data_IF_490402302259
#
_entry.id   IF_490402302259
#
_cell.length_a   1.000
_cell.length_b   1.000
_cell.length_c   1.000
_cell.angle_alpha   90.00
_cell.angle_beta   90.00
_cell.angle_gamma   90.00
#
_symmetry.space_group_name_H-M   'P 1'
#
loop_
_entity.id
_entity.type
_entity.pdbx_description
1 polymer ?
#
# COMPACT_ATOMS: atom_id res chain seq x y z
N UNK A 1 17.08 -7.09 -2.64
CA UNK A 1 18.23 -8.47 -3.17
C UNK A 1 17.86 -9.59 -1.80
N UNK A 2 17.55 -9.82 -0.76
CA UNK A 2 17.28 -10.72 -0.38
C UNK A 2 15.24 -11.07 -1.19
N UNK A 3 15.72 -12.62 -1.20
CA UNK A 3 14.19 -13.16 -2.01
C UNK A 3 15.12 -13.43 -3.00
N UNK A 4 15.42 -12.39 -3.93
CA UNK A 4 15.24 -12.18 -5.20
C UNK A 4 16.57 -12.68 -5.86
N UNK A 5 17.55 -12.39 -5.59
CA UNK A 5 18.93 -12.43 -5.85
C UNK A 5 18.97 -13.99 -5.63
N UNK A 6 19.54 -14.48 -7.05
CA UNK A 6 19.74 -15.97 -6.86
C UNK A 6 20.77 -16.93 -7.43
N UNK A 7 21.76 -15.95 -8.09
CA UNK A 7 22.97 -16.02 -8.29
C UNK A 7 23.66 -16.96 -8.12
N UNK A 8 24.22 -18.00 -7.81
CA UNK A 8 24.73 -19.33 -7.33
C UNK A 8 23.99 -20.00 -5.56
N UNK A 9 23.25 -19.00 -5.90
CA UNK A 9 21.96 -19.76 -4.87
C UNK A 9 20.46 -20.26 -4.93
N UNK A 10 20.43 -21.64 -5.33
CA UNK A 10 19.78 -22.60 -5.96
C UNK A 10 18.50 -22.92 -4.74
N UNK A 11 18.45 -22.15 -3.89
CA UNK A 11 17.31 -22.40 -2.74
C UNK A 11 16.17 -20.91 -2.65
N UNK A 12 17.08 -19.77 -3.60
CA UNK A 12 16.28 -18.32 -4.15
C UNK A 12 15.27 -19.28 -5.37
N UNK A 13 14.33 -19.67 -4.57
CA UNK A 13 13.29 -20.19 -5.83
C UNK A 13 12.38 -19.05 -6.25
N UNK A 14 11.40 -19.65 -7.50
CA UNK A 14 10.58 -18.38 -7.76
C UNK A 14 8.80 -18.17 -6.73
N UNK A 15 9.20 -19.41 -6.07
CA UNK A 15 8.18 -19.19 -5.04
C UNK A 15 8.52 -18.33 -3.76
N UNK A 16 10.19 -18.96 -3.12
CA UNK A 16 10.91 -17.75 -2.23
C UNK A 16 10.08 -16.19 -2.63
N UNK A 17 10.15 -16.12 -3.71
CA UNK A 17 10.37 -14.84 -4.49
C UNK A 17 9.34 -14.33 -4.45
N UNK A 18 7.99 -14.73 -4.68
CA UNK A 18 6.75 -14.48 -4.38
C UNK A 18 6.40 -14.71 -3.08
N UNK A 19 6.56 -15.15 -2.42
CA UNK A 19 6.73 -15.10 -1.01
C UNK A 19 7.26 -13.80 -0.12
N UNK A 20 8.14 -13.95 -0.36
CA UNK A 20 9.11 -12.61 -0.14
C UNK A 20 8.32 -10.99 -0.46
N UNK A 21 7.75 -10.89 -1.95
CA UNK A 21 6.65 -9.90 -2.24
C UNK A 21 5.63 -10.00 -1.52
N UNK A 22 5.20 -10.90 -1.24
CA UNK A 22 3.40 -10.91 0.00
C UNK A 22 4.14 -10.61 1.15
N UNK A 23 5.06 -10.87 1.45
CA UNK A 23 5.46 -10.31 3.33
C UNK A 23 5.89 -8.81 3.17
N UNK A 24 6.60 -8.39 2.35
CA UNK A 24 6.82 -6.67 1.90
C UNK A 24 5.71 -6.22 2.01
N UNK A 25 5.06 -6.69 0.79
CA UNK A 25 3.36 -5.87 0.75
C UNK A 25 2.28 -5.99 1.87
N UNK A 26 2.66 -7.33 2.61
CA UNK A 26 1.82 -7.28 4.52
C UNK A 26 2.62 -6.19 5.16
N UNK A 27 3.60 -6.13 4.87
CA UNK A 27 4.35 -5.41 6.25
C UNK A 27 4.11 -4.17 5.71
N UNK A 28 4.24 -3.39 4.56
CA UNK A 28 3.65 -2.20 4.29
C UNK A 28 2.53 -1.47 4.57
N UNK A 29 1.69 -2.42 4.34
CA UNK A 29 0.13 -2.02 4.81
C UNK A 29 -0.49 -2.24 6.75
N UNK A 30 0.47 -3.60 7.15
CA UNK A 30 0.50 -3.33 8.42
C UNK A 30 1.23 -2.17 8.80
N UNK A 31 2.05 -1.64 8.49
CA UNK A 31 2.84 -0.51 9.03
C UNK A 31 1.97 0.96 8.87
N UNK A 32 1.32 0.99 7.24
CA UNK A 32 0.55 2.20 7.48
C UNK A 32 -0.99 2.04 7.92
N UNK A 33 -1.52 0.93 8.68
CA UNK A 33 -2.50 1.00 9.51
C UNK A 33 -2.44 1.19 10.42
N UNK A 34 -0.56 1.36 11.13
CA UNK A 34 -0.35 1.66 12.47
C UNK A 34 -0.45 3.26 12.33
N UNK A 35 0.52 3.78 11.57
CA UNK A 35 0.65 4.70 11.40
C UNK A 35 -0.68 5.85 11.24
N UNK A 36 -1.78 5.37 10.20
CA UNK A 36 -3.49 6.07 10.52
C UNK A 36 -4.39 5.97 11.67
N UNK A 37 -4.00 4.47 12.10
CA UNK A 37 -4.72 4.50 13.50
C UNK A 37 -3.74 5.43 14.77
N UNK A 38 -2.58 5.71 14.90
CA UNK A 38 -1.43 6.36 15.82
C UNK A 38 -2.04 8.00 15.36
N UNK A 39 -2.44 8.32 13.96
CA UNK A 39 -2.70 9.81 13.26
C UNK A 39 -3.87 9.95 14.03
N UNK A 40 -4.96 9.01 14.02
CA UNK A 40 -6.22 8.93 14.40
C UNK A 40 -6.37 9.45 15.90
N UNK A 41 -5.98 8.75 16.59
CA UNK A 41 -5.48 8.89 18.16
C UNK A 41 -5.31 10.00 18.46
N UNK A 42 -4.29 11.05 17.78
CA UNK A 42 -4.06 12.30 17.88
C UNK A 42 -4.41 13.34 17.24
N UNK A 43 -5.83 13.06 16.57
CA UNK A 43 -6.30 14.04 15.70
C UNK A 43 -7.80 13.74 16.34
N UNK A 44 -8.40 14.52 17.92
CA UNK A 44 -9.56 14.12 18.19
C UNK A 44 -9.93 16.05 18.47
N UNK A 45 -9.81 15.99 16.84
CA UNK A 45 -11.13 17.45 16.24
C UNK A 45 -12.17 17.59 16.83
N UNK A 46 -12.97 18.62 17.60
CA UNK A 46 -14.57 18.43 17.54
C UNK A 46 -15.06 19.29 16.46
N UNK A 47 -16.25 18.73 15.80
CA UNK A 47 -17.21 19.42 15.10
C UNK A 47 -18.13 20.58 16.47
N UNK A 48 -18.46 20.47 17.43
CA UNK A 48 -18.50 21.14 18.15
C UNK A 48 -17.53 22.62 18.14
N UNK A 49 -16.47 22.55 18.24
CA UNK A 49 -15.46 23.41 18.16
C UNK A 49 -15.07 23.72 17.03
N UNK A 50 -14.97 23.41 16.30
CA UNK A 50 -14.40 23.99 14.44
C UNK A 50 -15.46 23.24 13.89
N UNK A 51 -15.61 24.05 13.22
CA UNK A 51 -16.66 23.73 11.86
C UNK A 51 -16.06 22.88 10.77
N UNK A 52 -16.49 21.76 10.37
CA UNK A 52 -15.48 20.95 9.26
C UNK A 52 -16.06 21.63 7.85
N UNK A 53 -14.51 21.81 7.46
CA UNK A 53 -14.24 21.80 6.16
C UNK A 53 -15.29 20.98 5.18
N UNK A 54 -15.56 21.51 4.14
CA UNK A 54 -16.70 20.98 3.31
C UNK A 54 -15.86 19.61 2.23
N UNK A 55 -14.73 19.54 1.98
CA UNK A 55 -13.82 18.84 1.53
C UNK A 55 -13.70 17.46 2.04
N UNK A 56 -13.72 17.41 3.32
CA UNK A 56 -13.51 16.62 4.38
C UNK A 56 -14.82 15.64 4.28
N UNK A 57 -16.33 16.61 4.89
CA UNK A 57 -17.39 15.91 4.67
C UNK A 57 -17.96 15.55 3.34
N UNK A 58 -17.85 15.80 2.71
CA UNK A 58 -18.13 15.31 1.26
C UNK A 58 -17.18 13.61 1.05
N UNK A 59 -15.87 14.10 1.66
CA UNK A 59 -15.11 12.57 1.01
C UNK A 59 -15.43 11.68 2.07
N UNK A 60 -15.28 11.99 3.43
CA UNK A 60 -16.49 11.35 4.35
C UNK A 60 -17.31 10.38 3.53
N UNK A 61 -18.28 10.88 2.92
CA UNK A 61 -19.33 10.60 2.55
C UNK A 61 -19.18 9.68 1.39
N UNK A 62 -18.23 9.51 0.42
CA UNK A 62 -17.99 8.90 -0.65
C UNK A 62 -17.64 8.11 0.16
N UNK A 63 -16.23 7.64 0.99
CA UNK A 63 -15.94 6.67 1.78
C UNK A 63 -16.33 5.98 2.38
N UNK A 64 -17.75 6.75 3.01
CA UNK A 64 -19.01 5.37 3.46
C UNK A 64 -19.78 4.61 2.46
N UNK A 65 -19.96 5.69 1.66
CA UNK A 65 -20.46 5.04 0.42
C UNK A 65 -19.77 3.47 -0.07
N UNK A 66 -18.95 3.91 -0.63
CA UNK A 66 -17.46 2.90 -1.17
C UNK A 66 -17.48 1.69 0.21
N UNK A 67 -17.06 1.78 1.35
CA UNK A 67 -17.04 1.32 2.60
C UNK A 67 -18.39 0.15 2.80
N UNK A 68 -19.22 0.46 2.57
CA UNK A 68 -20.63 0.06 2.95
C UNK A 68 -20.79 -0.18 4.06
N UNK A 69 -21.60 -1.80 4.63
CA UNK A 69 -21.76 -1.77 6.28
C UNK A 69 -20.59 -1.46 6.90
N UNK A 70 -19.79 -1.94 6.48
CA UNK A 70 -18.07 -1.81 7.43
C UNK A 70 -17.98 -0.02 7.91
N UNK A 71 -18.19 0.45 7.43
CA UNK A 71 -18.19 2.44 7.93
C UNK A 71 -18.75 2.55 9.07
N UNK A 72 -19.91 1.53 9.20
CA UNK A 72 -20.64 1.90 10.55
C UNK A 72 -19.89 2.19 11.98
N UNK A 73 -18.93 1.34 12.14
CA UNK A 73 -17.62 0.65 13.51
C UNK A 73 -17.17 2.03 13.29
N UNK A 74 -16.28 2.43 12.21
CA UNK A 74 -15.25 3.13 11.93
C UNK A 74 -16.01 4.88 12.51
N UNK A 75 -17.42 4.85 11.99
CA UNK A 75 -17.71 6.29 12.06
C UNK A 75 -18.27 6.66 13.53
N UNK A 76 -19.27 5.60 13.85
CA UNK A 76 -19.84 5.79 15.17
C UNK A 76 -19.02 5.79 16.60
N UNK A 77 -17.81 5.18 16.69
CA UNK A 77 -16.78 5.30 17.28
C UNK A 77 -16.51 6.67 17.70
N UNK A 78 -16.44 7.63 17.14
CA UNK A 78 -16.13 9.02 17.01
C UNK A 78 -16.98 9.57 16.18
N UNK A 79 -18.34 10.05 16.75
CA UNK A 79 -19.75 10.75 15.81
C UNK A 79 -19.11 12.23 15.45
N UNK A 80 -18.44 12.65 16.52
CA UNK A 80 -18.07 14.07 15.91
C UNK A 80 -16.83 14.81 16.23
N UNK A 81 -15.75 13.70 15.88
CA UNK A 81 -14.59 13.71 15.74
C UNK A 81 -14.02 13.42 13.42
N UNK A 82 -14.46 14.27 12.82
CA UNK A 82 -14.52 13.99 11.57
C UNK A 82 -12.94 13.84 10.95
N UNK A 83 -12.25 14.56 11.22
CA UNK A 83 -11.05 14.38 11.02
C UNK A 83 -10.16 12.40 11.48
N UNK A 84 -10.83 12.28 12.63
CA UNK A 84 -10.93 10.65 13.32
C UNK A 84 -11.58 9.54 12.47
N UNK A 85 -12.48 9.87 12.05
CA UNK A 85 -13.35 9.46 11.09
C UNK A 85 -13.13 9.18 9.92
N UNK A 86 -12.90 9.90 8.88
CA UNK A 86 -11.61 10.18 7.93
C UNK A 86 -10.70 9.03 8.43
N UNK A 87 -9.77 9.23 9.39
CA UNK A 87 -8.24 8.57 9.43
C UNK A 87 -9.18 6.88 9.45
N UNK A 88 -9.91 6.79 10.37
CA UNK A 88 -10.61 5.35 10.95
C UNK A 88 -11.19 4.37 8.85
N UNK A 89 -11.54 5.36 8.56
CA UNK A 89 -12.23 5.00 7.38
C UNK A 89 -10.80 4.46 6.55
N UNK A 90 -10.19 5.59 6.12
CA UNK A 90 -8.76 5.15 5.07
C UNK A 90 -8.42 4.12 5.69
N UNK A 91 -8.23 3.35 7.00
CA UNK A 91 -7.49 1.98 7.89
C UNK A 91 -8.94 1.13 7.44
N UNK A 92 -9.88 1.53 7.57
CA UNK A 92 -10.85 0.09 6.34
C UNK A 92 -10.63 0.29 4.88
N UNK A 93 -10.32 0.71 4.39
CA UNK A 93 -10.16 1.01 2.49
C UNK A 93 -8.67 0.41 2.53
N UNK A 94 -8.28 0.29 3.38
CA UNK A 94 -6.53 -0.80 3.28
C UNK A 94 -6.63 -1.99 2.85
N UNK A 95 -6.37 -2.44 2.21
CA UNK A 95 -6.87 -4.08 0.93
C UNK A 95 -5.88 -4.99 2.51
N UNK A 96 -6.73 -4.98 4.01
CA UNK A 96 -6.05 -5.84 4.36
C UNK A 96 -7.33 -6.49 5.37
N UNK A 97 -7.26 -7.88 5.67
CA UNK A 97 -7.94 -8.96 6.59
C UNK A 97 -7.81 -8.40 8.12
N UNK A 98 -8.56 -8.80 9.01
CA UNK A 98 -8.98 -8.65 10.17
C UNK A 98 -7.95 -8.80 11.14
N UNK A 99 -7.37 -10.20 10.77
CA UNK A 99 -6.25 -10.44 11.35
C UNK A 99 -4.56 -10.42 10.54
N UNK A 100 -4.88 -9.05 10.30
CA UNK A 100 -3.34 -8.46 9.19
C UNK A 100 -2.87 -9.32 7.80
N UNK A 101 -3.53 -10.00 7.50
CA UNK A 101 -3.28 -10.71 6.54
C UNK A 101 -3.43 -9.97 5.25
N UNK A 102 -2.39 -9.60 4.32
CA UNK A 102 -3.01 -8.88 3.19
C UNK A 102 -3.55 -9.28 1.97
N UNK A 103 -4.81 -8.45 1.83
CA UNK A 103 -5.38 -9.15 0.64
C UNK A 103 -4.76 -9.12 -0.69
N UNK A 104 -4.69 -10.31 -1.36
CA UNK A 104 -4.23 -10.56 -2.42
C UNK A 104 -4.76 -10.25 -3.64
N UNK A 105 -5.92 -10.13 -4.22
CA UNK A 105 -7.02 -9.85 -4.88
C UNK A 105 -7.77 -8.84 -4.20
N UNK A 106 -7.79 -7.63 -4.07
CA UNK A 106 -8.55 -6.60 -3.23
C UNK A 106 -9.62 -6.56 -4.03
N UNK A 107 -10.83 -6.37 -3.78
CA UNK A 107 -11.77 -5.86 -4.74
C UNK A 107 -11.56 -3.69 -4.80
N UNK A 108 -11.31 -4.13 -6.12
CA UNK A 108 -10.74 -2.80 -6.64
C UNK A 108 -11.90 -1.40 -6.09
N UNK A 109 -13.52 -1.63 -6.22
CA UNK A 109 -14.49 -1.08 -5.77
C UNK A 109 -14.52 -0.57 -4.30
N UNK A 110 -14.29 -1.12 -3.44
CA UNK A 110 -14.11 -1.64 -2.03
C UNK A 110 -13.01 -1.11 -1.25
N UNK A 111 -11.82 -1.59 -1.73
CA UNK A 111 -10.37 -1.17 -1.02
C UNK A 111 -9.15 -0.06 -1.74
N UNK A 112 -8.42 0.75 -1.40
CA UNK A 112 -7.33 1.32 -2.03
C UNK A 112 -6.50 0.35 -3.27
N UNK A 113 -6.39 0.97 -4.37
CA UNK A 113 -5.38 0.20 -5.26
C UNK A 113 -3.98 0.16 -5.17
N UNK A 114 -3.80 1.54 -5.14
CA UNK A 114 -2.17 1.95 -4.81
C UNK A 114 -1.87 2.98 -3.75
N UNK A 115 -1.06 3.42 -3.46
CA UNK A 115 -0.26 4.50 -2.42
C UNK A 115 -0.81 5.45 -2.71
N UNK A 116 -1.13 6.00 -4.20
CA UNK A 116 -1.68 6.90 -4.62
C UNK A 116 -3.15 7.72 -3.96
N UNK A 117 -3.48 6.33 -3.83
CA UNK A 117 -5.18 6.80 -3.76
C UNK A 117 -4.96 7.46 -2.07
N UNK A 118 -4.12 6.74 -1.24
CA UNK A 118 -3.89 7.11 0.12
C UNK A 118 -3.34 8.28 0.02
N UNK A 119 -2.24 8.46 -0.66
CA UNK A 119 -1.89 10.02 -0.93
C UNK A 119 -2.89 11.47 -1.16
N UNK A 120 -3.87 10.99 -1.78
CA UNK A 120 -4.91 12.00 -2.61
C UNK A 120 -6.19 11.90 -1.13
N UNK A 121 -5.99 11.04 -0.36
CA UNK A 121 -6.90 11.22 0.93
C UNK A 121 -5.96 11.60 2.07
N UNK A 122 -4.78 11.58 1.81
CA UNK A 122 -3.70 12.71 3.01
C UNK A 122 -3.83 13.83 2.47
N UNK A 123 -3.94 14.31 1.47
CA UNK A 123 -4.13 15.83 0.39
C UNK A 123 -4.74 16.57 1.27
N UNK A 124 -6.34 15.42 1.06
CA UNK A 124 -7.45 15.85 1.74
C UNK A 124 -7.18 16.50 3.08
N UNK A 125 -6.47 15.41 3.73
CA UNK A 125 -6.24 15.43 5.42
C UNK A 125 -5.85 17.48 5.62
N UNK A 126 -4.30 16.90 4.60
CA UNK A 126 -3.58 18.31 5.28
C UNK A 126 -3.97 19.49 4.84
N UNK A 127 -5.17 19.61 3.33
CA UNK A 127 -6.08 20.79 3.02
C UNK A 127 -6.99 21.19 4.09
N UNK A 128 -7.99 20.21 4.72
CA UNK A 128 -9.31 20.47 5.47
C UNK A 128 -8.40 20.61 7.01
N UNK A 129 -6.99 20.64 7.28
CA UNK A 129 -6.14 20.77 8.53
C UNK A 129 -5.68 22.26 8.40
N UNK A 130 -5.61 22.86 7.22
CA UNK A 130 -4.92 24.22 7.01
C UNK A 130 -5.90 25.23 7.08
N UNK A 131 -7.29 24.86 6.47
CA UNK A 131 -8.56 25.74 6.84
C UNK A 131 -8.97 26.10 8.21
N UNK A 132 -8.17 24.94 9.27
CA UNK A 132 -8.69 25.45 10.33
C UNK A 132 -6.96 25.75 11.31
N UNK A 133 -6.24 25.93 10.60
CA UNK A 133 -4.77 26.65 10.95
C UNK A 133 -4.14 25.57 11.76
N UNK A 134 -4.20 24.47 11.34
CA UNK A 134 -3.37 23.48 12.10
C UNK A 134 -1.95 23.06 11.85
N UNK A 135 -1.49 23.83 11.48
CA UNK A 135 0.20 23.91 10.80
C UNK A 135 0.94 23.06 11.77
N UNK A 136 0.97 23.18 13.13
CA UNK A 136 2.00 22.05 13.58
C UNK A 136 1.54 20.67 13.86
N UNK A 137 -0.39 20.09 13.67
CA UNK A 137 -0.31 18.96 13.42
C UNK A 137 -0.09 18.08 12.37
N UNK A 138 0.16 19.31 11.00
CA UNK A 138 0.19 18.98 9.91
C UNK A 138 2.02 18.43 9.74
N UNK A 139 2.44 19.68 9.92
CA UNK A 139 3.76 19.35 9.82
C UNK A 139 4.52 17.80 11.02
N UNK A 140 4.21 17.99 11.90
CA UNK A 140 4.54 16.96 12.97
C UNK A 140 3.69 15.59 13.03
N UNK A 141 2.94 15.34 12.51
CA UNK A 141 1.92 13.70 12.55
C UNK A 141 1.73 14.13 11.12
N UNK A 142 0.87 15.05 10.30
CA UNK A 142 0.63 14.34 8.81
C UNK A 142 1.27 14.10 8.22
N UNK A 143 2.42 14.98 7.71
CA UNK A 143 3.25 15.24 6.56
C UNK A 143 4.41 13.93 6.76
N UNK A 144 4.96 13.73 8.14
CA UNK A 144 5.41 11.80 8.18
C UNK A 144 4.97 10.90 7.57
N UNK A 145 3.45 10.65 7.47
CA UNK A 145 3.09 9.46 7.42
C UNK A 145 2.66 9.40 5.95
N UNK A 146 2.23 10.59 5.14
CA UNK A 146 2.61 11.03 3.85
C UNK A 146 3.70 10.60 3.19
N UNK A 147 5.00 11.29 3.62
CA UNK A 147 6.56 10.68 3.43
C UNK A 147 6.61 9.34 3.44
N UNK A 148 6.47 8.92 4.43
CA UNK A 148 6.25 7.43 4.30
C UNK A 148 5.67 6.71 3.61
N UNK A 149 4.31 7.07 3.62
CA UNK A 149 3.57 6.44 2.02
C UNK A 149 4.04 6.55 0.73
N UNK A 150 4.57 7.85 0.63
CA UNK A 150 5.30 7.88 -0.57
C UNK A 150 6.81 7.39 -1.10
N UNK A 151 7.11 6.91 0.06
CA UNK A 151 8.42 6.49 -0.31
C UNK A 151 8.50 5.09 -0.34
N UNK A 152 7.72 4.34 0.68
CA UNK A 152 7.92 2.54 0.42
C UNK A 152 6.13 2.45 -0.15
N UNK A 153 5.17 2.73 -0.44
CA UNK A 153 4.08 2.49 -1.09
C UNK A 153 3.37 1.16 -0.72
N UNK A 154 2.70 0.43 -1.14
CA UNK A 154 2.40 -0.72 -0.64
C UNK A 154 3.35 -2.38 -1.02
N UNK A 155 4.08 -1.64 -0.91
CA UNK A 155 5.24 -2.97 -1.36
C UNK A 155 6.45 -2.91 -0.85
N UNK A 156 6.87 -1.83 0.23
CA UNK A 156 7.84 -1.85 1.06
C UNK A 156 9.40 -1.49 0.69
N UNK A 157 9.59 -2.28 -0.16
CA UNK A 157 10.95 -2.23 -0.68
C UNK A 157 10.52 -2.82 -2.50
N UNK A 158 11.60 -2.79 -3.21
CA UNK A 158 11.67 -3.12 -4.28
C UNK A 158 12.62 -3.92 -4.64
N UNK A 159 11.95 -5.28 -5.12
CA UNK A 159 13.38 -6.69 -5.10
C UNK A 159 13.56 -7.21 -6.58
N UNK A 160 15.28 -6.72 -6.17
CA UNK A 160 15.83 -6.78 -7.29
C UNK A 160 16.05 -8.33 -7.79
N UNK A 161 15.91 -8.76 -8.81
CA UNK A 161 16.04 -10.36 -9.34
C UNK A 161 17.29 -10.15 -10.41
N UNK A 162 18.40 -11.39 -9.84
CA UNK A 162 19.52 -11.40 -10.31
C UNK A 162 19.73 -12.55 -10.29
N UNK A 163 20.57 -13.07 -11.80
CA UNK A 163 20.86 -14.54 -11.77
C UNK A 163 21.82 -14.43 -13.43
N UNK A 164 22.65 -15.52 -13.18
CA UNK A 164 23.94 -15.56 -13.84
C UNK A 164 23.53 -15.85 -15.22
N UNK A 165 24.32 -15.24 -16.34
CA UNK A 165 24.01 -15.21 -17.47
C UNK A 165 23.67 -16.73 -18.48
N UNK A 166 24.67 -17.53 -18.01
CA UNK A 166 24.55 -18.81 -18.55
C UNK A 166 23.20 -19.56 -18.43
N UNK A 167 22.80 -19.06 -17.23
CA UNK A 167 21.14 -19.63 -16.93
C UNK A 167 20.18 -19.28 -18.16
N UNK A 168 20.16 -18.06 -18.37
CA UNK A 168 19.65 -17.33 -19.71
C UNK A 168 20.10 -17.82 -21.04
N UNK A 169 21.30 -18.40 -21.17
CA UNK A 169 21.62 -19.03 -22.64
C UNK A 169 21.08 -20.42 -22.64
N UNK A 170 21.54 -21.24 -21.16
CA UNK A 170 20.54 -22.29 -21.65
C UNK A 170 18.90 -22.43 -21.59
N UNK A 171 18.42 -21.46 -20.59
CA UNK A 171 16.62 -21.22 -21.18
C UNK A 171 16.76 -21.21 -22.82
N UNK A 172 17.49 -20.29 -23.64
CA UNK A 172 16.91 -19.87 -25.09
C UNK A 172 17.52 -20.77 -26.04
N UNK A 173 18.84 -21.44 -25.17
CA UNK A 173 18.79 -22.87 -26.13
C UNK A 173 18.09 -24.16 -26.71
N UNK A 174 17.58 -24.36 -24.94
CA UNK A 174 16.29 -25.42 -24.73
C UNK A 174 14.67 -24.64 -25.65
N UNK A 175 14.76 -23.70 -25.53
CA UNK A 175 13.91 -22.77 -26.53
C UNK A 175 13.74 -23.03 -27.82
N UNK A 176 14.75 -22.80 -28.54
CA UNK A 176 15.16 -23.03 -29.65
C UNK A 176 15.00 -24.03 -30.41
N UNK A 177 15.69 -25.11 -29.39
CA UNK A 177 15.89 -26.71 -29.74
C UNK A 177 14.37 -26.91 -29.99
N UNK A 178 13.37 -26.61 -29.00
CA UNK A 178 12.08 -26.78 -29.15
C UNK A 178 11.28 -26.08 -29.60
N UNK A 179 11.54 -25.36 -30.45
CA UNK A 179 10.76 -24.51 -31.87
C UNK A 179 11.53 -25.28 -32.88
N UNK A 180 12.27 -26.35 -33.28
CA UNK A 180 12.92 -27.20 -34.50
C UNK A 180 13.90 -25.86 -35.48
N UNK A 181 14.63 -24.96 -34.20
CA UNK A 181 15.35 -24.52 -35.10
C UNK A 181 16.54 -25.33 -35.18
N UNK A 182 17.49 -25.01 -36.30
CA UNK A 182 18.74 -25.74 -36.61
C UNK A 182 19.63 -25.22 -35.72
N UNK A 183 20.92 -25.95 -35.34
CA UNK A 183 21.36 -25.26 -34.24
C UNK A 183 20.99 -24.77 -32.81
N UNK A 184 19.88 -24.54 -32.68
CA UNK A 184 19.10 -24.15 -31.45
C UNK A 184 19.81 -24.35 -30.55
N UNK A 185 20.54 -25.75 -30.10
CA UNK A 185 21.10 -25.99 -28.68
C UNK A 185 22.54 -25.28 -28.66
N UNK A 186 23.12 -24.65 -29.32
CA UNK A 186 24.28 -23.93 -29.37
C UNK A 186 24.20 -22.41 -29.20
N UNK A 187 23.08 -21.65 -29.02
CA UNK A 187 22.89 -20.32 -28.86
C UNK A 187 23.85 -20.11 -28.24
N UNK A 188 24.41 -20.56 -26.97
CA UNK A 188 25.64 -19.47 -26.37
C UNK A 188 26.78 -19.06 -27.13
N UNK A 189 26.94 -19.82 -28.08
CA UNK A 189 28.23 -19.55 -29.25
C UNK A 189 27.84 -19.19 -30.70
N UNK A 190 26.36 -18.58 -30.84
CA UNK A 190 26.13 -17.92 -32.23
C UNK A 190 26.86 -16.78 -31.93
#
# INVERSE_FOLDING_TARGET
WVGGDRDGHPFVTDQVTRETLFDLRKKALQLLKEDLSNLAQKLSISSYEVSTPQLLSDRISEMKERVGSAAKPALDRNTEEPWRQFLNLMQVLLPLQENGEAIQKPDTNRYYTSEEEVLDDLDILINSLHEISAEHTIKRDVEPVARKTATFGFHLAKVDIRQNSNFHDQAMAQLLQAAGIEDGENFADW
#
